data_IF_724530694888
#
_entry.id   IF_724530694888
#
_cell.length_a   1.000
_cell.length_b   1.000
_cell.length_c   1.000
_cell.angle_alpha   90.00
_cell.angle_beta   90.00
_cell.angle_gamma   90.00
#
_symmetry.space_group_name_H-M   'P 1'
#
loop_
_entity.id
_entity.type
_entity.pdbx_description
1 polymer ?
#
# COMPACT_ATOMS: atom_id res chain seq x y z
N UNK A 1 -8.31 15.42 18.35
CA UNK A 1 -7.93 16.11 19.75
C UNK A 1 -9.33 16.18 20.37
N UNK A 2 -10.26 15.74 20.51
CA UNK A 2 -11.51 15.62 21.14
C UNK A 2 -11.62 14.85 22.33
N UNK A 3 -10.96 13.63 21.38
CA UNK A 3 -10.56 12.07 22.17
C UNK A 3 -9.08 11.79 22.64
N UNK A 4 -8.08 12.12 21.65
CA UNK A 4 -7.16 12.11 21.89
C UNK A 4 -6.18 12.67 22.65
N UNK A 5 -6.77 14.25 22.76
CA UNK A 5 -6.36 15.22 23.66
C UNK A 5 -6.63 15.31 25.06
N UNK A 6 -7.51 14.27 25.51
CA UNK A 6 -7.94 13.84 26.79
C UNK A 6 -7.39 12.83 27.16
N UNK A 7 -6.41 13.09 28.32
CA UNK A 7 -5.76 11.58 28.62
C UNK A 7 -6.90 10.56 29.58
N UNK A 8 -7.79 10.91 30.15
CA UNK A 8 -8.83 9.88 30.77
C UNK A 8 -9.30 9.49 29.60
N UNK A 9 -9.77 9.61 27.78
CA UNK A 9 -10.22 8.83 26.80
C UNK A 9 -9.08 8.19 26.06
N UNK A 10 -7.95 9.06 26.16
CA UNK A 10 -7.28 8.51 25.15
C UNK A 10 -6.07 7.38 25.90
N UNK A 11 -6.51 6.92 26.85
CA UNK A 11 -5.71 5.55 27.58
C UNK A 11 -6.84 4.55 27.26
N UNK A 12 -7.85 4.84 26.52
CA UNK A 12 -8.88 3.36 26.27
C UNK A 12 -8.57 3.27 24.45
N UNK A 13 -7.82 4.57 23.70
CA UNK A 13 -7.82 4.01 22.30
C UNK A 13 -6.33 3.55 21.96
N UNK A 14 -6.32 2.31 21.23
CA UNK A 14 -4.84 1.90 21.09
C UNK A 14 -4.86 2.27 19.60
N UNK A 15 -5.59 2.85 19.21
CA UNK A 15 -5.27 2.96 17.23
C UNK A 15 -6.14 3.63 17.04
N UNK A 16 -6.07 4.83 15.71
CA UNK A 16 -7.46 4.74 15.23
C UNK A 16 -7.32 4.25 13.86
N UNK A 17 -8.88 4.01 13.34
CA UNK A 17 -9.16 3.44 12.05
C UNK A 17 -9.34 4.78 10.72
N UNK A 18 -9.04 4.42 9.49
CA UNK A 18 -9.15 4.81 8.17
C UNK A 18 -9.61 4.64 7.09
N UNK A 19 -10.94 5.07 6.09
CA UNK A 19 -11.06 4.39 5.06
C UNK A 19 -10.15 4.58 3.85
N UNK A 20 -9.88 5.86 4.07
CA UNK A 20 -9.06 6.18 2.60
C UNK A 20 -9.88 6.89 1.26
N UNK A 21 -10.96 6.91 1.33
CA UNK A 21 -11.26 7.43 0.33
C UNK A 21 -11.68 9.38 -0.18
N UNK A 22 -10.94 10.01 0.31
CA UNK A 22 -11.52 11.35 0.73
C UNK A 22 -11.47 11.83 -1.25
N UNK A 23 -12.19 12.59 -1.32
CA UNK A 23 -11.99 13.57 -2.35
C UNK A 23 -10.97 14.44 -2.70
N UNK A 24 -10.86 14.71 -1.71
CA UNK A 24 -9.67 15.53 -1.35
C UNK A 24 -8.06 15.01 -1.86
N UNK A 25 -8.00 13.95 -2.26
CA UNK A 25 -6.55 13.05 -2.18
C UNK A 25 -6.03 12.68 -0.95
N UNK A 26 -4.33 11.90 -1.39
CA UNK A 26 -4.03 10.93 0.03
C UNK A 26 -3.19 12.47 0.83
N UNK A 27 -2.75 13.18 0.10
CA UNK A 27 -2.42 14.88 1.42
C UNK A 27 -3.01 14.74 2.40
N UNK A 28 -4.48 15.18 2.17
CA UNK A 28 -5.18 15.45 3.47
C UNK A 28 -5.33 14.07 4.46
N UNK A 29 -5.14 12.81 4.10
CA UNK A 29 -5.10 11.25 4.97
C UNK A 29 -3.99 11.18 4.79
N UNK A 30 -2.76 11.57 4.40
CA UNK A 30 -1.59 11.27 4.92
C UNK A 30 -1.37 12.22 6.17
N UNK A 31 -1.36 13.44 5.90
CA UNK A 31 -1.46 14.57 7.35
C UNK A 31 -2.08 13.66 8.36
N UNK A 32 -3.42 13.64 8.44
CA UNK A 32 -4.03 12.59 9.58
C UNK A 32 -3.30 11.27 10.32
N UNK A 33 -2.75 10.78 9.34
CA UNK A 33 -1.42 9.92 9.77
C UNK A 33 -0.37 10.01 10.49
N UNK A 34 0.08 10.55 9.98
CA UNK A 34 1.08 11.25 10.16
C UNK A 34 0.86 11.72 11.79
N UNK A 35 0.02 12.94 11.89
CA UNK A 35 -0.47 13.46 12.87
C UNK A 35 -0.98 12.59 14.07
N UNK A 36 -1.49 11.92 13.92
CA UNK A 36 -2.04 10.98 14.95
C UNK A 36 -0.34 10.15 15.88
N UNK A 37 0.01 9.46 14.80
CA UNK A 37 1.50 8.76 15.52
C UNK A 37 2.37 9.91 15.89
N UNK A 38 2.47 10.87 15.36
CA UNK A 38 3.50 11.96 15.99
C UNK A 38 3.12 12.50 17.06
N UNK A 39 1.46 13.31 17.42
CA UNK A 39 1.11 14.07 18.46
C UNK A 39 0.99 12.85 19.13
N UNK A 40 0.32 11.70 19.18
CA UNK A 40 -0.59 11.02 20.34
C UNK A 40 0.23 9.67 20.53
N UNK A 41 1.18 8.91 19.60
CA UNK A 41 1.84 7.95 19.34
C UNK A 41 0.94 6.77 19.51
N UNK A 42 -0.30 6.68 18.93
CA UNK A 42 -1.18 6.07 18.33
C UNK A 42 -0.98 5.20 16.88
N UNK A 43 -1.37 3.92 17.14
CA UNK A 43 -1.53 3.07 15.96
C UNK A 43 -2.68 3.51 15.02
N UNK A 44 -1.78 3.61 13.76
CA UNK A 44 -3.02 4.07 12.53
C UNK A 44 -2.97 2.68 11.36
N UNK A 45 -4.72 2.02 11.13
CA UNK A 45 -4.78 1.35 10.32
C UNK A 45 -5.47 2.03 9.15
N UNK A 46 -5.56 1.15 7.64
CA UNK A 46 -6.95 1.62 6.83
C UNK A 46 -7.60 0.31 7.10
N UNK A 47 -8.61 0.40 7.36
CA UNK A 47 -9.59 -0.66 7.23
C UNK A 47 -10.63 -0.72 6.10
N UNK A 48 -10.56 -0.03 5.18
CA UNK A 48 -11.15 -0.24 4.13
C UNK A 48 -10.90 0.59 2.59
N UNK A 49 -10.45 -0.02 1.64
CA UNK A 49 -10.21 0.74 0.79
C UNK A 49 -10.23 -0.25 -0.97
N UNK A 50 -10.93 0.71 -2.21
CA UNK A 50 -11.30 -0.23 -2.92
C UNK A 50 -10.53 0.49 -4.05
N UNK A 51 -10.16 -0.51 -4.99
CA UNK A 51 -9.82 -0.01 -6.57
C UNK A 51 -11.41 0.85 -7.14
N UNK A 52 -11.39 1.61 -7.70
CA UNK A 52 -12.29 2.08 -8.38
C UNK A 52 -12.70 2.08 -10.05
N UNK A 53 -13.61 1.34 -10.66
CA UNK A 53 -14.19 1.81 -12.28
C UNK A 53 -13.58 0.86 -12.95
N UNK A 54 -13.97 0.14 -14.10
CA UNK A 54 -13.72 -1.14 -14.99
C UNK A 54 -13.22 0.01 -16.31
N UNK A 55 -13.04 1.72 -15.87
CA UNK A 55 -12.21 2.51 -16.64
C UNK A 55 -10.40 2.84 -17.03
N UNK A 56 -10.30 2.14 -15.25
CA UNK A 56 -8.68 2.27 -15.24
C UNK A 56 -7.77 0.80 -15.65
N UNK A 57 -6.95 1.78 -16.11
CA UNK A 57 -6.08 0.42 -17.15
C UNK A 57 -4.79 -0.07 -15.50
N UNK A 58 -4.41 -1.43 -15.76
CA UNK A 58 -3.73 -1.73 -14.66
C UNK A 58 -2.90 -0.97 -14.50
N UNK A 59 -1.73 0.01 -15.36
CA UNK A 59 -0.76 0.12 -14.24
C UNK A 59 -1.23 1.95 -13.52
N UNK A 60 -2.53 2.61 -14.14
CA UNK A 60 -3.03 3.35 -13.01
C UNK A 60 -3.85 2.53 -12.04
N UNK A 61 -4.21 1.66 -11.96
CA UNK A 61 -4.71 0.81 -10.56
C UNK A 61 -3.24 0.69 -10.23
N UNK A 62 -2.10 0.08 -10.34
CA UNK A 62 -1.16 -0.42 -9.73
C UNK A 62 -0.57 0.63 -9.09
N UNK A 63 -0.71 1.72 -9.60
CA UNK A 63 0.23 3.29 -8.99
C UNK A 63 -0.69 3.80 -7.68
N UNK A 64 -2.11 3.68 -8.18
CA UNK A 64 -3.01 4.40 -6.90
C UNK A 64 -2.72 3.35 -5.91
N UNK A 65 -3.10 1.70 -5.89
CA UNK A 65 -2.68 0.90 -4.92
C UNK A 65 -1.10 1.27 -4.32
N UNK A 66 -0.26 1.11 -5.21
CA UNK A 66 1.15 1.53 -4.09
C UNK A 66 1.25 2.68 -3.63
N UNK A 67 0.87 4.02 -4.21
CA UNK A 67 0.40 5.47 -3.45
C UNK A 67 0.29 5.42 -2.29
N UNK A 68 -1.23 5.03 -2.29
CA UNK A 68 -2.34 5.06 -1.19
C UNK A 68 -2.74 4.03 -0.63
N UNK A 69 -2.12 3.15 -0.39
CA UNK A 69 -2.46 1.54 0.51
C UNK A 69 -0.74 1.47 0.78
N UNK A 70 -0.20 1.40 0.08
CA UNK A 70 1.10 0.68 0.26
C UNK A 70 2.73 1.22 0.51
N UNK A 71 3.29 2.20 -0.22
CA UNK A 71 4.02 3.22 0.22
C UNK A 71 4.10 4.59 1.09
N UNK A 72 3.29 5.33 0.31
CA UNK A 72 3.23 6.54 1.59
C UNK A 72 2.22 5.93 2.78
N UNK A 73 1.07 5.44 3.41
CA UNK A 73 0.82 5.24 4.34
C UNK A 73 1.91 4.29 5.63
N UNK A 74 2.31 3.71 4.99
CA UNK A 74 3.39 2.65 5.56
C UNK A 74 4.49 3.80 6.06
N UNK A 75 5.09 5.01 5.13
CA UNK A 75 6.29 5.73 5.84
C UNK A 75 6.05 6.55 6.38
N UNK A 76 3.91 6.75 6.76
CA UNK A 76 3.44 7.75 7.78
C UNK A 76 3.37 6.83 8.83
N UNK A 77 3.73 5.70 8.82
CA UNK A 77 3.38 4.11 10.23
C UNK A 77 2.06 3.81 10.20
N UNK A 78 1.45 3.78 9.01
CA UNK A 78 0.39 2.63 8.99
C UNK A 78 0.78 1.27 9.61
N UNK A 79 0.12 0.33 10.37
CA UNK A 79 0.13 -0.70 10.77
C UNK A 79 -0.15 -1.69 10.05
N UNK A 80 -1.14 -1.94 9.41
CA UNK A 80 -2.31 -2.77 8.85
C UNK A 80 -3.30 -1.52 7.44
N UNK A 81 -3.47 -2.58 6.74
CA UNK A 81 -3.80 -1.90 5.19
C UNK A 81 -5.05 -3.14 4.76
N UNK A 82 -6.23 -2.71 4.73
CA UNK A 82 -7.26 -3.72 4.26
C UNK A 82 -7.91 -3.38 3.18
N UNK A 83 -7.95 -4.27 1.58
CA UNK A 83 -8.71 -3.94 0.54
C UNK A 83 -10.12 -4.42 0.95
N UNK A 84 -11.62 -3.65 0.29
CA UNK A 84 -12.87 -3.88 0.69
C UNK A 84 -12.91 -3.84 -1.39
N UNK A 85 -13.25 -5.36 -1.61
CA UNK A 85 -13.25 -6.65 -0.98
C UNK A 85 -12.51 -7.55 -1.78
N UNK A 86 -12.04 -8.35 -0.65
CA UNK A 86 -11.16 -9.79 -1.34
C UNK A 86 -11.45 -10.51 -2.72
N UNK A 87 -13.01 -10.99 -3.27
CA UNK A 87 -13.53 -11.27 -4.14
C UNK A 87 -14.52 -11.30 -4.47
N UNK A 88 -14.59 -11.10 -5.90
CA UNK A 88 -15.50 -10.35 -6.41
C UNK A 88 -15.63 -10.83 -7.92
N UNK A 89 -16.71 -10.96 -8.73
CA UNK A 89 -16.50 -11.58 -10.05
C UNK A 89 -15.92 -10.41 -10.78
N UNK A 90 -15.95 -10.50 -11.99
CA UNK A 90 -14.86 -9.75 -12.83
C UNK A 90 -16.31 -8.56 -13.38
N UNK A 91 -17.47 -8.65 -12.97
CA UNK A 91 -18.12 -7.67 -13.17
C UNK A 91 -18.75 -6.88 -12.02
N UNK A 92 -17.92 -6.82 -10.62
CA UNK A 92 -18.04 -6.51 -9.66
C UNK A 92 -19.28 -7.30 -8.49
N UNK A 93 -19.42 -8.26 -8.72
CA UNK A 93 -20.76 -9.33 -8.15
C UNK A 93 -19.85 -10.06 -6.73
N UNK A 94 -20.99 -10.31 -5.81
CA UNK A 94 -22.49 -9.78 -5.33
C UNK A 94 -21.90 -8.18 -4.98
N UNK A 95 -23.06 -7.37 -5.45
CA UNK A 95 -23.29 -6.31 -4.67
C UNK A 95 -24.84 -5.61 -4.42
N UNK A 96 -24.40 -5.30 -3.23
CA UNK A 96 -26.13 -4.89 -2.77
C UNK A 96 -26.78 -3.57 -3.04
N UNK A 97 -27.11 -3.13 -4.11
CA UNK A 97 -27.59 -2.23 -4.63
C UNK A 97 -27.58 -2.26 -6.26
N UNK A 98 -27.65 -1.13 -6.46
CA UNK A 98 -27.67 -0.81 -8.00
C UNK A 98 -26.65 -0.68 -8.36
N UNK A 99 -25.24 -0.38 -7.66
CA UNK A 99 -23.53 0.27 -8.31
C UNK A 99 -23.03 -0.53 -7.83
N UNK A 100 -22.11 -1.73 -9.11
CA UNK A 100 -20.72 -2.36 -8.60
C UNK A 100 -19.74 -1.55 -9.38
N UNK A 101 -19.62 -0.41 -8.27
CA UNK A 101 -18.07 0.38 -8.60
C UNK A 101 -16.96 -0.06 -8.13
N UNK A 102 -16.67 -1.33 -7.29
CA UNK A 102 -15.70 -1.85 -6.51
C UNK A 102 -15.41 -3.16 -7.10
N UNK A 103 -13.87 -3.97 -7.58
CA UNK A 103 -13.54 -4.90 -7.81
C UNK A 103 -12.52 -5.57 -6.67
N UNK A 104 -12.87 -6.45 -6.71
CA UNK A 104 -12.24 -7.25 -5.81
C UNK A 104 -10.61 -7.55 -5.74
N UNK A 105 -9.86 -7.48 -4.99
CA UNK A 105 -8.48 -8.05 -5.49
C UNK A 105 -8.39 -8.88 -6.20
N UNK A 106 -9.07 -10.16 -6.00
CA UNK A 106 -9.19 -11.27 -6.67
C UNK A 106 -10.44 -10.99 -7.79
N UNK A 107 -10.99 -11.50 -9.10
CA UNK A 107 -11.83 -12.04 -9.71
C UNK A 107 -12.38 -13.05 -9.57
N UNK A 108 -13.24 -13.98 -9.19
CA UNK A 108 -13.47 -14.82 -9.46
C UNK A 108 -14.96 -15.10 -10.32
N UNK A 109 -15.08 -15.77 -11.10
CA UNK A 109 -15.70 -16.40 -12.39
C UNK A 109 -16.46 -17.39 -12.45
N UNK A 110 -17.89 -17.78 -12.54
CA UNK A 110 -17.88 -19.11 -13.03
C UNK A 110 -18.25 -18.98 -14.77
N UNK A 111 -17.76 -20.55 -15.46
CA UNK A 111 -17.72 -20.12 -17.00
C UNK A 111 -18.13 -21.72 -17.63
N UNK A 112 -18.62 -21.62 -18.67
CA UNK A 112 -19.11 -23.44 -18.97
C UNK A 112 -17.87 -24.27 -18.76
N UNK A 113 -16.81 -24.20 -18.50
CA UNK A 113 -15.58 -25.02 -18.21
C UNK A 113 -15.21 -25.17 -16.46
N UNK A 114 -15.88 -24.55 -16.13
CA UNK A 114 -15.65 -24.08 -14.60
C UNK A 114 -15.29 -22.81 -14.03
N UNK A 115 -15.10 -22.63 -12.78
CA UNK A 115 -14.31 -21.61 -12.27
C UNK A 115 -12.74 -21.26 -12.38
N UNK A 116 -12.85 -19.77 -12.99
CA UNK A 116 -11.90 -19.27 -13.43
C UNK A 116 -11.05 -17.54 -12.18
N UNK A 117 -10.18 -17.23 -12.16
CA UNK A 117 -9.90 -16.81 -11.40
C UNK A 117 -8.87 -15.66 -12.02
N UNK A 118 -8.42 -14.44 -11.70
CA UNK A 118 -7.61 -13.38 -12.28
C UNK A 118 -7.12 -12.54 -11.17
N UNK A 119 -6.16 -11.86 -11.13
CA UNK A 119 -5.42 -11.49 -9.71
C UNK A 119 -5.62 -9.81 -10.35
N UNK A 120 -6.42 -9.04 -9.87
CA UNK A 120 -5.87 -7.52 -10.07
C UNK A 120 -4.87 -6.44 -9.38
N UNK A 121 -4.70 -5.07 -9.65
CA UNK A 121 -3.91 -4.54 -9.73
C UNK A 121 -3.24 -4.46 -7.99
N UNK A 122 -4.64 -4.63 -7.13
CA UNK A 122 -4.33 -4.43 -5.75
C UNK A 122 -3.69 -5.51 -4.91
N UNK A 123 -3.69 -6.93 -6.04
CA UNK A 123 -2.79 -8.17 -5.51
C UNK A 123 -1.47 -8.17 -5.70
N UNK A 124 -0.73 -7.44 -6.50
CA UNK A 124 0.44 -7.26 -6.40
C UNK A 124 0.80 -5.95 -6.30
N UNK A 125 0.05 -4.74 -5.48
CA UNK A 125 0.79 -4.50 -4.73
C UNK A 125 0.39 -4.60 -3.09
N UNK A 126 -0.05 -5.39 -2.87
CA UNK A 126 -0.24 -6.05 -1.50
C UNK A 126 0.84 -7.28 -1.85
N UNK A 127 1.44 -7.74 -2.39
CA UNK A 127 1.97 -9.22 -2.98
C UNK A 127 3.85 -8.55 -2.44
N UNK A 128 3.89 -7.35 -2.58
CA UNK A 128 5.28 -6.35 -2.62
C UNK A 128 5.68 -6.28 -1.04
N UNK A 129 4.52 -6.30 0.02
CA UNK A 129 4.68 -6.38 1.43
C UNK A 129 4.83 -7.45 1.57
N UNK A 130 3.06 -8.26 1.57
CA UNK A 130 2.73 -9.88 1.87
C UNK A 130 4.00 -10.77 1.75
N UNK A 131 4.60 -11.06 0.18
CA UNK A 131 5.91 -11.85 0.33
C UNK A 131 6.93 -11.16 0.95
N UNK A 132 7.25 -10.09 0.70
CA UNK A 132 8.72 -10.06 0.83
C UNK A 132 8.62 -9.39 2.77
N UNK A 133 8.21 -8.48 3.07
CA UNK A 133 8.71 -7.97 4.10
C UNK A 133 8.67 -8.68 5.03
N UNK A 134 7.87 -10.13 5.39
CA UNK A 134 7.96 -11.33 6.80
C UNK A 134 9.22 -11.83 5.98
N UNK A 135 9.76 -11.91 6.99
CA UNK A 135 10.56 -13.64 6.56
C UNK A 135 9.64 -14.77 6.72
N UNK A 136 10.41 -16.12 6.39
CA UNK A 136 9.81 -17.50 6.23
C UNK A 136 8.71 -17.84 7.03
N UNK A 137 9.33 -17.20 8.72
CA UNK A 137 8.74 -17.93 10.06
C UNK A 137 7.98 -16.87 10.09
N UNK A 138 7.53 -15.85 9.31
CA UNK A 138 6.34 -14.77 9.20
C UNK A 138 6.69 -13.92 10.50
N UNK A 139 8.17 -13.66 11.04
CA UNK A 139 8.15 -12.76 11.79
C UNK A 139 7.86 -11.23 11.41
N UNK A 140 7.95 -10.73 12.17
CA UNK A 140 7.87 -9.01 12.47
C UNK A 140 9.22 -8.41 11.43
N UNK A 141 8.89 -7.32 10.75
CA UNK A 141 9.94 -6.20 10.08
C UNK A 141 9.96 -4.86 10.37
N UNK A 142 10.84 -4.60 10.79
CA UNK A 142 10.86 -2.77 10.97
C UNK A 142 10.94 -1.88 10.18
N UNK A 143 10.22 -0.89 9.87
CA UNK A 143 10.07 0.08 8.97
C UNK A 143 11.30 0.99 8.77
N UNK A 144 12.14 0.91 7.75
CA UNK A 144 13.31 2.10 8.06
C UNK A 144 12.91 3.62 7.60
N UNK A 145 13.52 4.79 8.44
CA UNK A 145 13.23 6.05 7.18
C UNK A 145 13.76 5.49 5.79
N UNK A 146 13.13 6.06 5.05
CA UNK A 146 13.31 5.71 3.31
C UNK A 146 13.14 7.61 2.55
N UNK A 147 14.23 8.25 2.01
CA UNK A 147 14.45 9.25 1.41
C UNK A 147 14.16 8.93 -0.10
N UNK A 148 14.15 9.66 -1.21
CA UNK A 148 13.98 9.70 -2.35
C UNK A 148 14.50 11.40 -2.82
N UNK A 149 15.20 11.64 -3.42
CA UNK A 149 16.51 12.65 -4.08
C UNK A 149 15.26 13.22 -5.63
N UNK A 150 14.63 12.32 -6.17
CA UNK A 150 13.66 12.72 -6.99
C UNK A 150 11.73 12.10 -6.66
N UNK A 151 11.39 12.96 -6.63
CA UNK A 151 10.01 13.49 -6.54
C UNK A 151 8.81 12.29 -7.54
N UNK A 152 9.52 11.64 -9.03
CA UNK A 152 8.42 10.55 -9.12
C UNK A 152 9.44 9.38 -9.13
N UNK A 153 9.94 8.73 -7.92
CA UNK A 153 10.41 7.82 -7.51
C UNK A 153 9.88 8.29 -6.11
N UNK A 154 9.10 7.01 -5.65
CA UNK A 154 8.46 7.03 -4.13
C UNK A 154 9.73 5.48 -3.70
N UNK A 155 9.25 5.17 -2.14
CA UNK A 155 10.07 4.13 -1.77
C UNK A 155 9.70 4.06 -0.37
N UNK A 156 9.61 2.84 0.32
CA UNK A 156 9.53 2.62 1.44
C UNK A 156 10.50 1.52 1.69
N UNK A 157 10.82 1.36 3.23
CA UNK A 157 11.88 0.17 3.29
C UNK A 157 11.50 -0.34 4.28
N UNK A 158 12.30 -1.79 4.69
CA UNK A 158 12.17 -2.31 6.30
C UNK A 158 13.12 -3.31 6.19
N UNK A 159 13.43 -3.47 7.28
CA UNK A 159 14.75 -4.44 8.15
C UNK A 159 13.84 -5.57 8.90
N UNK A 160 14.16 -7.00 8.47
CA UNK A 160 13.58 -8.15 8.30
C UNK A 160 14.22 -8.97 9.68
N UNK A 161 13.89 -10.07 10.38
CA UNK A 161 14.45 -10.80 11.45
C UNK A 161 15.22 -11.51 10.85
N UNK A 162 15.67 -12.04 10.13
CA UNK A 162 16.66 -12.71 9.14
C UNK A 162 17.93 -11.48 8.74
N UNK A 163 17.70 -10.56 9.05
CA UNK A 163 18.66 -9.01 8.50
C UNK A 163 18.85 -8.79 7.09
N UNK A 164 18.01 -9.05 6.61
CA UNK A 164 17.53 -8.43 5.26
C UNK A 164 17.21 -7.36 5.41
N UNK A 165 17.27 -6.40 4.38
CA UNK A 165 16.51 -4.93 4.05
C UNK A 165 15.88 -5.66 2.85
N UNK A 166 14.47 -5.01 2.90
CA UNK A 166 13.56 -5.06 1.43
C UNK A 166 13.12 -3.44 1.59
N UNK A 167 13.39 -3.56 0.31
CA UNK A 167 13.45 -1.98 -0.30
C UNK A 167 12.07 -2.44 -1.71
N UNK A 168 11.16 -1.41 -1.46
CA UNK A 168 10.36 -1.70 -2.35
C UNK A 168 9.89 0.21 -3.27
N UNK A 169 10.24 0.08 -4.77
CA UNK A 169 10.49 1.20 -5.13
C UNK A 169 9.55 1.46 -6.20
N UNK A 170 8.61 2.77 -6.17
CA UNK A 170 7.80 2.83 -7.17
C UNK A 170 8.08 4.21 -8.55
N UNK A 171 8.05 4.17 -9.40
CA UNK A 171 8.40 5.00 -10.41
C UNK A 171 6.73 5.30 -10.69
N UNK A 172 6.28 6.59 -10.76
CA UNK A 172 5.25 7.30 -10.72
C UNK A 172 4.87 8.03 -11.99
N UNK A 173 6.48 8.30 -12.62
CA UNK A 173 5.94 8.64 -13.80
C UNK A 173 5.85 7.87 -15.15
N UNK A 174 5.90 8.86 -15.67
CA UNK A 174 5.79 7.85 -17.19
C UNK A 174 7.17 7.96 -18.24
N UNK A 175 7.77 8.95 -17.48
CA UNK A 175 9.57 8.62 -18.64
C UNK A 175 10.19 6.99 -17.81
N UNK A 176 10.72 6.72 -18.58
CA UNK A 176 11.58 5.94 -18.03
C UNK A 176 12.89 6.02 -17.41
N UNK A 177 13.36 5.48 -16.53
CA UNK A 177 14.57 5.97 -15.61
C UNK A 177 16.10 5.16 -15.79
N UNK A 178 16.81 5.43 -16.81
CA UNK A 178 17.62 4.12 -16.99
C UNK A 178 18.88 4.22 -16.13
N UNK A 179 18.78 4.51 -14.40
CA UNK A 179 19.51 4.59 -13.42
C UNK A 179 19.11 5.07 -12.66
N UNK A 180 18.42 4.16 -10.93
CA UNK A 180 18.42 4.61 -9.90
C UNK A 180 19.46 4.03 -8.39
N UNK A 181 20.22 5.28 -8.19
CA UNK A 181 21.17 4.88 -7.36
C UNK A 181 20.19 4.38 -5.83
N UNK A 182 20.33 3.26 -5.54
CA UNK A 182 19.30 2.65 -3.86
C UNK A 182 20.64 2.57 -3.12
N UNK A 183 20.75 3.77 -2.04
CA UNK A 183 22.02 3.26 -1.18
C UNK A 183 21.08 2.66 0.35
N UNK A 184 21.77 1.65 0.44
CA UNK A 184 21.46 0.97 2.06
C UNK A 184 22.47 0.82 2.56
N UNK A 185 22.90 2.12 4.24
CA UNK A 185 23.89 2.18 4.77
C UNK A 185 25.33 2.90 3.80
N UNK A 186 26.49 1.60 3.67
CA UNK A 186 27.61 1.88 3.09
C UNK A 186 27.53 1.16 1.95
N UNK A 187 26.88 0.27 1.48
CA UNK A 187 25.87 -0.36 0.20
C UNK A 187 25.01 0.23 -0.42
N UNK A 188 26.04 0.72 -1.84
CA UNK A 188 25.38 1.21 -3.19
C UNK A 188 25.04 0.28 -4.12
N UNK A 189 24.04 0.47 -4.94
CA UNK A 189 24.01 -0.08 -6.32
C UNK A 189 22.93 0.53 -7.08
N UNK A 190 23.04 0.41 -8.80
CA UNK A 190 21.93 0.98 -9.54
C UNK A 190 21.28 0.16 -10.27
N UNK A 191 19.85 0.44 -10.20
CA UNK A 191 18.92 -0.48 -11.05
C UNK A 191 18.01 0.38 -12.01
N UNK A 192 17.85 -0.14 -13.13
CA UNK A 192 16.75 0.68 -14.06
C UNK A 192 15.13 0.36 -13.96
N UNK A 193 14.63 1.26 -13.65
CA UNK A 193 12.95 1.09 -12.97
C UNK A 193 12.52 1.66 -14.20
N UNK A 194 11.55 0.62 -14.93
CA UNK A 194 10.54 1.30 -15.74
C UNK A 194 9.34 2.29 -15.45
N UNK A 195 9.04 3.12 -16.51
CA UNK A 195 7.91 4.11 -16.04
C UNK A 195 6.84 3.25 -15.44
N UNK A 196 6.02 4.00 -14.65
CA UNK A 196 4.93 3.10 -13.89
C UNK A 196 5.22 2.00 -13.41
N UNK A 197 6.04 1.73 -13.36
CA UNK A 197 6.47 0.06 -12.51
C UNK A 197 7.19 0.23 -11.06
N UNK A 198 6.52 -0.94 -10.52
CA UNK A 198 7.31 -0.90 -8.91
C UNK A 198 8.55 -2.21 -9.15
N UNK A 199 9.80 -2.33 -8.14
CA UNK A 199 10.45 -2.97 -8.24
C UNK A 199 10.78 -3.44 -6.23
N UNK A 200 10.63 -4.83 -6.10
CA UNK A 200 10.90 -4.73 -5.14
C UNK A 200 12.75 -5.69 -5.21
N UNK A 201 13.23 -5.05 -4.00
CA UNK A 201 14.46 -5.67 -3.88
C UNK A 201 14.84 -6.00 -2.38
N UNK A 202 15.54 -7.20 -2.59
CA UNK A 202 15.78 -8.19 -1.01
C UNK A 202 17.75 -8.04 -0.88
N UNK A 203 18.05 -7.03 0.05
CA UNK A 203 19.55 -7.61 -0.08
C UNK A 203 20.16 -7.99 1.21
#
# INVERSE_FOLDING_TARGET
DAVLGNEESAKYVTGIAFHGYENDGFDDFSGGLEYVTENYGKDVYITEITEYSASIDFASNISYSLQNVVINPLNYGLKAGTYWNFVLTSDGQPVLGNTAECYGVINLDLESDGWHYSKNASYYAMAHVSKFVYDIDGKDAVRLGTESSNTNIIATSFYRADGAVVVIVHNISDVSYEAVDVVIGDRQFTYEIQPQSVVTIVC
#
